data_IF_710696044062
#
_entry.id   IF_710696044062
#
_cell.length_a   1.000
_cell.length_b   1.000
_cell.length_c   1.000
_cell.angle_alpha   90.00
_cell.angle_beta   90.00
_cell.angle_gamma   90.00
#
_symmetry.space_group_name_H-M   'P 1'
#
loop_
_entity.id
_entity.type
_entity.pdbx_description
1 polymer ?
#
# COMPACT_ATOMS: atom_id res chain seq x y z
N UNK A 1 -18.19 19.82 -14.70
CA UNK A 1 -18.02 18.20 -14.71
C UNK A 1 -18.27 18.26 -13.01
N UNK A 2 -19.37 17.18 -12.35
CA UNK A 2 -19.49 17.43 -11.34
C UNK A 2 -18.04 17.23 -10.37
N UNK A 3 -18.21 17.53 -8.98
CA UNK A 3 -17.32 17.53 -8.56
C UNK A 3 -17.32 16.13 -7.82
N UNK A 4 -18.12 15.28 -7.68
CA UNK A 4 -18.12 13.91 -7.12
C UNK A 4 -17.53 13.34 -8.50
N UNK A 5 -17.65 12.94 -10.01
CA UNK A 5 -17.10 12.77 -10.99
C UNK A 5 -16.00 12.49 -10.83
N UNK A 6 -15.23 13.99 -10.52
CA UNK A 6 -14.01 14.62 -10.76
C UNK A 6 -13.39 13.49 -9.53
N UNK A 7 -13.46 13.78 -8.78
CA UNK A 7 -12.98 12.62 -7.43
C UNK A 7 -13.00 11.12 -7.73
N UNK A 8 -14.12 10.88 -8.22
CA UNK A 8 -14.03 9.38 -9.06
C UNK A 8 -12.96 9.18 -9.44
N UNK A 9 -12.87 10.10 -10.75
CA UNK A 9 -11.55 9.99 -12.12
C UNK A 9 -10.97 9.92 -11.48
N UNK A 10 -9.98 10.97 -10.02
CA UNK A 10 -8.83 10.83 -10.01
C UNK A 10 -8.46 10.03 -9.12
N UNK A 11 -9.53 9.31 -8.12
CA UNK A 11 -9.16 8.05 -7.16
C UNK A 11 -9.17 6.94 -8.09
N UNK A 12 -9.57 6.49 -9.29
CA UNK A 12 -9.31 5.34 -10.09
C UNK A 12 -7.59 5.81 -10.49
N UNK A 13 -7.91 6.77 -11.28
CA UNK A 13 -6.42 6.99 -11.76
C UNK A 13 -5.10 6.87 -10.98
N UNK A 14 -5.14 7.68 -9.92
CA UNK A 14 -3.91 7.51 -8.47
C UNK A 14 -4.13 6.18 -8.16
N UNK A 15 -5.42 5.53 -7.66
CA UNK A 15 -5.00 3.73 -7.07
C UNK A 15 -4.68 3.13 -8.35
N UNK A 16 -5.08 3.39 -9.57
CA UNK A 16 -4.04 2.01 -10.61
C UNK A 16 -2.97 2.56 -10.90
N UNK A 17 -2.51 3.83 -10.72
CA UNK A 17 -0.79 3.94 -10.58
C UNK A 17 -0.31 3.40 -9.22
N UNK A 18 -0.94 3.24 -8.22
CA UNK A 18 -0.40 3.30 -6.66
C UNK A 18 -0.41 1.77 -6.85
N UNK A 19 -1.20 1.11 -7.32
CA UNK A 19 -1.02 -0.51 -7.16
C UNK A 19 -0.39 -0.99 -8.22
N UNK A 20 0.10 -0.88 -9.22
CA UNK A 20 1.26 -1.00 -10.26
C UNK A 20 2.65 -0.78 -9.70
N UNK A 21 2.48 0.72 -8.59
CA UNK A 21 3.90 0.80 -7.99
C UNK A 21 4.02 -0.40 -6.79
N UNK A 22 2.64 -0.75 -5.90
CA UNK A 22 3.07 -1.91 -5.22
C UNK A 22 3.11 -2.95 -5.66
N UNK A 23 2.76 -3.11 -6.64
CA UNK A 23 3.04 -4.69 -7.76
C UNK A 23 4.60 -4.98 -7.78
N UNK A 24 5.61 -3.80 -8.38
CA UNK A 24 6.54 -3.46 -8.56
C UNK A 24 7.40 -4.07 -7.12
N UNK A 25 7.01 -3.20 -6.19
CA UNK A 25 7.97 -2.91 -5.35
C UNK A 25 8.08 -4.03 -4.40
N UNK A 26 6.74 -4.74 -4.04
CA UNK A 26 6.28 -5.64 -3.17
C UNK A 26 6.47 -6.98 -4.01
N UNK A 27 6.52 -7.07 -5.50
CA UNK A 27 6.79 -8.86 -5.77
C UNK A 27 8.42 -8.46 -6.60
N UNK A 28 8.42 -7.53 -7.40
CA UNK A 28 9.58 -7.81 -8.55
C UNK A 28 10.82 -7.19 -7.32
N UNK A 29 10.86 -5.60 -7.44
CA UNK A 29 11.91 -5.58 -6.48
C UNK A 29 12.08 -6.07 -5.16
N UNK A 30 11.48 -6.23 -4.29
CA UNK A 30 11.66 -6.72 -3.01
C UNK A 30 12.16 -8.21 -3.21
N UNK A 31 11.87 -8.93 -3.66
CA UNK A 31 12.16 -10.54 -3.96
C UNK A 31 13.46 -10.18 -5.08
N UNK A 32 13.56 -9.68 -6.03
CA UNK A 32 14.58 -9.49 -6.64
C UNK A 32 16.02 -8.72 -6.18
N UNK A 33 16.13 -7.75 -4.87
CA UNK A 33 16.95 -7.44 -4.21
C UNK A 33 17.50 -8.20 -3.22
N UNK A 34 16.49 -9.20 -2.41
CA UNK A 34 16.67 -10.35 -1.56
C UNK A 34 17.45 -11.31 -2.16
N UNK A 35 17.06 -11.49 -3.58
CA UNK A 35 17.61 -12.89 -4.06
C UNK A 35 19.44 -12.31 -4.28
N UNK A 36 19.55 -10.81 -4.87
CA UNK A 36 20.71 -10.36 -5.48
C UNK A 36 21.40 -10.26 -3.80
N UNK A 37 21.09 -10.21 -2.70
CA UNK A 37 21.80 -10.03 -1.34
C UNK A 37 22.25 -11.39 -0.68
N UNK A 38 22.24 -12.47 -1.52
CA UNK A 38 22.03 -13.72 -0.99
C UNK A 38 20.73 -14.17 0.05
N UNK A 39 19.53 -13.34 0.08
CA UNK A 39 18.88 -14.26 1.27
C UNK A 39 18.73 -15.42 1.42
N UNK A 40 18.41 -15.99 2.51
CA UNK A 40 18.14 -17.16 2.76
C UNK A 40 16.51 -17.65 1.85
N UNK A 41 16.25 -19.00 1.77
CA UNK A 41 14.34 -19.40 1.54
C UNK A 41 13.54 -18.29 1.93
N UNK A 42 14.25 -19.05 3.86
CA UNK A 42 12.77 -18.08 4.41
C UNK A 42 12.77 -16.94 4.95
N UNK A 43 13.98 -15.78 4.43
CA UNK A 43 13.84 -14.61 3.75
C UNK A 43 12.13 -14.05 2.93
N UNK A 44 12.75 -14.85 1.99
CA UNK A 44 12.31 -14.43 0.88
C UNK A 44 10.71 -14.94 0.54
N UNK A 45 10.48 -16.09 1.35
CA UNK A 45 8.86 -16.12 1.66
C UNK A 45 8.50 -15.45 2.61
N UNK A 46 9.18 -14.84 3.70
CA UNK A 46 8.49 -13.95 4.67
C UNK A 46 8.33 -12.54 3.91
N UNK A 47 9.20 -12.48 2.72
CA UNK A 47 8.65 -11.28 2.13
C UNK A 47 7.25 -11.36 1.10
N UNK A 48 7.36 -12.54 0.51
CA UNK A 48 6.16 -12.78 -0.71
C UNK A 48 4.34 -12.91 1.10
N UNK A 49 4.96 -13.22 2.14
CA UNK A 49 3.87 -13.46 2.94
C UNK A 49 3.79 -11.77 3.47
N UNK A 50 4.62 -10.90 3.54
CA UNK A 50 4.27 -10.39 4.16
C UNK A 50 3.16 -8.60 4.11
N UNK A 51 2.78 -8.89 2.88
CA UNK A 51 1.29 -8.06 2.51
C UNK A 51 0.23 -8.46 2.94
N UNK A 52 0.12 -10.14 3.20
CA UNK A 52 -1.19 -10.59 3.65
C UNK A 52 -0.96 -10.39 5.35
N UNK A 53 0.33 -10.49 5.60
CA UNK A 53 0.22 -10.38 7.16
C UNK A 53 -0.32 -9.31 8.01
N UNK A 54 0.60 -8.26 6.82
CA UNK A 54 0.15 -6.66 6.96
C UNK A 54 -1.50 -6.31 7.22
N UNK A 55 -2.28 -7.14 6.51
CA UNK A 55 -3.67 -6.62 6.41
C UNK A 55 -4.26 -6.84 8.06
N UNK A 56 -3.59 -7.55 8.83
CA UNK A 56 -3.55 -7.54 10.55
C UNK A 56 -4.01 -6.50 11.18
N UNK A 57 -2.50 -5.68 10.58
CA UNK A 57 -2.42 -4.63 11.61
C UNK A 57 -4.01 -2.83 11.16
N UNK A 58 -4.38 -3.68 10.25
CA UNK A 58 -5.73 -2.88 9.60
C UNK A 58 -6.95 -3.03 11.39
N UNK A 59 -6.48 -4.05 12.15
CA UNK A 59 -7.36 -3.89 13.36
C UNK A 59 -7.06 -3.07 14.02
N UNK A 60 -5.97 -2.54 14.02
CA UNK A 60 -5.78 -1.45 14.83
C UNK A 60 -6.55 0.13 14.24
N UNK A 61 -6.87 -0.07 13.20
CA UNK A 61 -7.33 1.01 12.87
C UNK A 61 -8.28 2.02 13.44
N UNK A 62 -9.20 1.20 13.74
CA UNK A 62 -9.96 2.15 14.82
C UNK A 62 -9.39 3.02 16.15
N UNK A 63 -8.16 2.25 16.53
CA UNK A 63 -7.06 2.74 17.72
C UNK A 63 -6.90 4.19 16.88
N UNK A 64 -5.83 3.94 15.58
CA UNK A 64 -5.36 5.23 15.37
C UNK A 64 -6.13 6.16 14.60
N UNK A 65 -7.42 6.15 14.54
CA UNK A 65 -8.58 7.05 14.13
C UNK A 65 -8.97 8.04 15.09
N UNK A 66 -9.18 7.12 16.42
CA UNK A 66 -9.47 7.62 17.85
C UNK A 66 -8.37 9.11 17.98
N UNK A 67 -6.52 8.48 18.07
CA UNK A 67 -5.75 9.29 18.01
C UNK A 67 -5.87 10.24 17.24
N UNK A 68 -5.58 10.24 15.71
CA UNK A 68 -5.81 11.25 15.02
C UNK A 68 -7.02 11.93 14.41
N UNK A 69 -7.58 11.53 15.12
CA UNK A 69 -9.29 12.39 14.53
C UNK A 69 -9.81 12.82 13.95
N UNK A 70 -8.87 12.50 12.56
CA UNK A 70 -9.33 12.68 11.31
C UNK A 70 -9.28 11.66 10.47
N UNK A 71 -10.05 10.75 9.43
CA UNK A 71 -9.37 9.83 8.31
C UNK A 71 -8.85 10.59 6.82
N UNK A 72 -8.81 11.37 6.71
CA UNK A 72 -8.09 12.16 5.79
C UNK A 72 -7.01 12.65 6.23
N UNK A 73 -5.82 12.95 7.39
CA UNK A 73 -4.72 13.13 7.67
C UNK A 73 -4.56 11.51 8.22
N UNK A 74 -5.09 10.76 8.52
CA UNK A 74 -4.81 9.50 9.03
C UNK A 74 -3.95 8.64 7.43
N UNK A 75 -5.07 8.71 7.20
CA UNK A 75 -4.62 7.90 5.09
C UNK A 75 -3.46 9.27 5.13
N UNK A 76 -3.19 10.22 4.45
CA UNK A 76 -2.84 10.88 4.44
C UNK A 76 -0.96 10.69 4.83
N UNK A 77 -1.08 10.51 6.33
CA UNK A 77 0.35 10.09 7.41
C UNK A 77 0.64 8.12 7.06
N UNK A 78 -0.22 7.63 6.60
CA UNK A 78 -0.02 6.07 6.27
C UNK A 78 0.42 6.24 4.48
N UNK A 79 0.18 6.92 3.85
CA UNK A 79 0.68 7.18 2.54
C UNK A 79 1.65 7.78 2.47
N UNK A 80 2.02 8.45 3.59
CA UNK A 80 3.42 9.26 3.48
C UNK A 80 4.39 8.35 4.00
N UNK A 81 4.31 7.76 4.97
CA UNK A 81 5.40 6.86 5.44
C UNK A 81 5.11 5.79 4.77
N UNK A 82 3.84 5.29 3.39
CA UNK A 82 4.71 3.95 2.98
C UNK A 82 5.28 4.48 1.81
N UNK A 83 5.12 5.67 0.86
CA UNK A 83 5.96 5.77 -0.12
C UNK A 83 7.32 6.12 0.53
N UNK A 84 7.49 6.74 1.73
CA UNK A 84 8.97 7.33 2.58
C UNK A 84 9.34 6.09 2.45
N UNK A 85 9.38 4.79 3.09
CA UNK A 85 9.61 3.94 3.30
C UNK A 85 10.47 3.06 2.07
N UNK A 86 9.81 3.46 1.00
CA UNK A 86 10.37 2.74 -0.47
C UNK A 86 11.42 3.32 -0.73
N UNK A 87 11.85 4.67 -0.44
CA UNK A 87 12.81 5.75 -1.34
C UNK A 87 14.08 5.53 -0.04
N UNK A 88 14.12 4.51 1.06
CA UNK A 88 14.80 3.92 1.94
C UNK A 88 15.39 2.56 1.12
N UNK A 89 15.00 2.42 0.09
CA UNK A 89 15.44 0.90 -0.61
C UNK A 89 16.96 0.80 -0.67
N UNK A 90 17.61 2.64 -1.56
CA UNK A 90 18.59 2.37 -1.93
C UNK A 90 19.58 2.80 -1.09
N UNK A 91 19.50 3.09 0.42
CA UNK A 91 20.17 2.64 1.39
C UNK A 91 20.46 0.88 1.76
N UNK A 92 19.82 0.21 1.20
CA UNK A 92 20.28 -1.25 1.67
C UNK A 92 20.98 -1.29 0.77
N UNK A 93 21.39 -0.82 -0.44
CA UNK A 93 22.45 -1.02 -1.65
C UNK A 93 23.81 -0.34 -0.86
N UNK A 94 23.85 0.81 0.14
CA UNK A 94 25.23 1.48 0.59
C UNK A 94 25.65 1.04 2.03
N UNK A 95 24.44 -0.19 2.47
CA UNK A 95 24.53 -0.70 4.01
C UNK A 95 25.49 -2.41 3.56
N UNK A 96 27.07 -2.47 3.95
CA UNK A 96 27.62 -3.49 3.84
C UNK A 96 27.41 -4.73 4.53
N UNK A 97 26.85 -4.38 6.08
CA UNK A 97 26.08 -5.63 6.56
C UNK A 97 24.58 -5.24 6.75
N UNK A 98 24.19 -6.93 7.40
CA UNK A 98 22.23 -6.68 7.25
C UNK A 98 21.74 -5.90 6.48
N UNK A 99 22.15 -6.62 5.02
CA UNK A 99 20.91 -5.84 4.05
C UNK A 99 19.78 -6.44 3.75
N UNK A 100 20.00 -7.63 3.70
CA UNK A 100 18.53 -8.54 4.10
C UNK A 100 17.52 -8.11 5.21
N UNK A 101 17.81 -7.75 6.52
CA UNK A 101 17.25 -7.69 7.75
C UNK A 101 16.78 -6.19 7.52
N UNK A 102 17.77 -4.91 6.79
CA UNK A 102 17.22 -3.93 6.43
C UNK A 102 16.14 -3.59 5.20
N UNK A 103 16.31 -4.45 4.30
CA UNK A 103 15.18 -4.83 3.49
C UNK A 103 13.84 -5.05 3.89
N UNK A 104 13.54 -6.14 4.73
CA UNK A 104 12.86 -7.02 5.31
C UNK A 104 12.13 -5.78 6.04
N UNK A 105 12.76 -5.05 7.22
CA UNK A 105 12.01 -3.45 8.14
C UNK A 105 11.15 -2.64 7.17
N UNK A 106 11.99 -2.23 6.01
CA UNK A 106 11.53 -1.21 4.79
C UNK A 106 10.34 -1.99 4.34
N UNK A 107 10.34 -3.46 3.92
CA UNK A 107 9.24 -3.87 3.14
C UNK A 107 7.87 -3.91 4.13
N UNK A 108 8.09 -4.05 5.29
CA UNK A 108 7.33 -4.65 5.98
C UNK A 108 6.48 -2.73 7.23
N UNK A 109 7.74 -1.95 7.00
CA UNK A 109 6.87 -0.57 7.42
C UNK A 109 6.07 -0.17 5.93
N UNK A 110 6.77 -0.27 4.95
CA UNK A 110 5.98 -0.03 3.90
C UNK A 110 4.55 -0.90 3.73
N UNK A 111 4.55 -2.44 3.89
CA UNK A 111 2.80 -3.33 3.74
C UNK A 111 2.05 -2.44 4.88
N UNK A 112 2.79 -2.65 5.99
CA UNK A 112 1.88 -2.43 7.16
C UNK A 112 1.12 -0.54 6.98
N UNK A 113 1.92 -0.07 6.56
CA UNK A 113 1.73 2.08 6.37
C UNK A 113 0.46 1.44 5.12
N UNK A 114 0.90 0.64 4.14
CA UNK A 114 0.31 0.88 2.98
C UNK A 114 -1.47 0.61 3.63
N UNK A 115 -1.34 -0.75 3.96
CA UNK A 115 -2.54 -1.58 4.30
C UNK A 115 -3.39 -0.66 5.36
N UNK A 116 -3.11 0.22 6.02
CA UNK A 116 -3.91 1.41 6.84
C UNK A 116 -4.27 2.40 6.04
N UNK A 117 -3.27 2.97 5.06
CA UNK A 117 -3.55 3.99 4.27
C UNK A 117 -4.86 3.29 2.91
N UNK A 118 -5.10 2.08 2.49
CA UNK A 118 -6.24 1.55 1.45
C UNK A 118 -7.32 1.31 2.89
N UNK A 119 -7.36 0.81 4.25
CA UNK A 119 -8.28 0.71 5.10
C UNK A 119 -8.96 2.27 5.27
N UNK A 120 -8.52 3.24 5.61
CA UNK A 120 -8.72 4.91 5.34
C UNK A 120 -9.60 5.28 4.30
N UNK A 121 -8.87 4.84 3.24
CA UNK A 121 -9.11 5.26 1.98
C UNK A 121 -10.70 4.99 1.41
N UNK A 122 -10.79 3.43 2.10
CA UNK A 122 -12.19 2.82 1.33
C UNK A 122 -13.01 3.32 2.36
N UNK A 123 -12.85 3.88 3.98
CA UNK A 123 -13.66 4.89 4.73
C UNK A 123 -13.97 5.77 4.43
N UNK A 124 -13.35 6.69 3.67
CA UNK A 124 -13.29 7.89 2.95
C UNK A 124 -14.38 7.82 1.52
N UNK A 125 -14.25 6.72 0.67
CA UNK A 125 -14.53 6.63 -0.76
C UNK A 125 -15.63 6.60 -0.24
N UNK A 126 -16.52 5.56 1.00
CA UNK A 126 -17.94 5.27 1.04
C UNK A 126 -19.00 6.79 1.49
N UNK A 127 -18.03 7.94 2.09
CA UNK A 127 -18.86 8.94 1.78
C UNK A 127 -18.72 9.94 0.49
N UNK A 128 -18.00 9.41 -0.14
CA UNK A 128 -18.10 10.39 -1.44
C UNK A 128 -19.05 9.51 -2.31
N UNK A 129 -18.73 8.48 -2.47
CA UNK A 129 -19.56 7.63 -3.65
C UNK A 129 -21.31 7.61 -2.86
N UNK A 130 -22.02 7.64 -3.72
CA UNK A 130 -23.73 7.29 -3.66
C UNK A 130 -24.10 6.42 -3.20
N UNK A 131 -24.76 5.82 -1.98
CA UNK A 131 -24.90 4.84 -1.60
C UNK A 131 -25.55 3.72 -2.80
N UNK A 132 -26.37 4.49 -4.20
CA UNK A 132 -27.06 3.64 -4.86
C UNK A 132 -26.31 3.20 -6.16
N UNK A 133 -24.61 3.81 -6.63
CA UNK A 133 -23.44 3.85 -7.15
C UNK A 133 -22.93 3.26 -6.64
N UNK A 134 -22.16 3.40 -5.19
CA UNK A 134 -21.18 2.56 -4.60
C UNK A 134 -20.79 1.38 -5.24
N UNK A 135 -21.59 -0.08 -5.00
CA UNK A 135 -21.53 -1.11 -5.76
C UNK A 135 -20.62 -0.77 -7.13
N UNK A 136 -21.16 -0.03 -7.97
CA UNK A 136 -20.78 -0.14 -9.19
C UNK A 136 -19.31 0.85 -9.67
N UNK A 137 -19.01 1.93 -8.43
CA UNK A 137 -17.91 2.34 -8.61
C UNK A 137 -16.79 1.78 -7.92
N UNK A 138 -16.97 0.73 -6.93
CA UNK A 138 -15.90 -0.48 -6.62
C UNK A 138 -16.07 -0.95 -7.80
N UNK A 139 -16.84 -2.08 -8.45
CA UNK A 139 -16.79 -2.88 -9.43
C UNK A 139 -15.93 -2.66 -10.52
N UNK A 140 -16.58 -1.23 -10.71
CA UNK A 140 -15.47 -0.56 -12.17
C UNK A 140 -14.16 -0.39 -12.00
N UNK A 141 -14.02 -0.11 -10.56
CA UNK A 141 -12.16 0.45 -9.83
C UNK A 141 -11.50 -0.89 -9.96
N UNK A 142 -12.06 -1.89 -9.43
CA UNK A 142 -11.40 -3.40 -9.49
C UNK A 142 -11.32 -4.07 -10.53
N UNK A 143 -12.04 -3.90 -11.73
CA UNK A 143 -12.05 -4.46 -12.75
C UNK A 143 -10.68 -3.79 -14.02
N UNK A 144 -10.83 -2.34 -13.65
CA UNK A 144 -9.10 -1.38 -13.37
C UNK A 144 -8.24 -2.30 -13.52
N UNK A 145 -8.47 -2.50 -12.29
CA UNK A 145 -7.33 -2.45 -11.52
C UNK A 145 -6.55 -4.11 -11.13
N UNK A 146 -7.81 -4.75 -11.93
CA UNK A 146 -7.35 -6.67 -12.70
C UNK A 146 -6.36 -6.17 -13.99
N UNK A 147 -6.84 -5.50 -14.84
CA UNK A 147 -6.50 -5.06 -16.15
C UNK A 147 -5.27 -4.21 -16.48
N UNK A 148 -5.13 -3.73 -14.98
CA UNK A 148 -3.63 -3.10 -14.87
C UNK A 148 -2.61 -4.29 -14.49
N UNK A 149 -3.66 -4.95 -13.91
CA UNK A 149 -2.24 -5.98 -13.28
C UNK A 149 -2.05 -7.40 -13.84
N UNK A 150 -2.93 -7.22 -15.33
CA UNK A 150 -2.15 -8.42 -16.38
C UNK A 150 -1.14 -7.85 -17.26
#
# INVERSE_FOLDING_TARGET
>A
MDKIKRTQILSVFEGSIYNGFFLITQGFLGTGLALEFGASEPVIALLGVLPTISQFVQLLAPAMMRLIGNRKRAMMIFATISRLSTAFIPVTLAVGMNRQSILLIIMALFSMAASLTGNFWVSLMKDVAPRERAAKFFSSRNIIFTITNM
#
